data_IF_214798891476
#
_entry.id   IF_214798891476
#
_cell.length_a   1.000
_cell.length_b   1.000
_cell.length_c   1.000
_cell.angle_alpha   90.00
_cell.angle_beta   90.00
_cell.angle_gamma   90.00
#
_symmetry.space_group_name_H-M   'P 1'
#
loop_
_entity.id
_entity.type
_entity.pdbx_description
1 polymer ?
#
# COMPACT_ATOMS: atom_id res chain seq x y z
N UNK A 1 1.84 -16.51 1.59
CA UNK A 1 1.92 -15.41 0.36
C UNK A 1 3.40 -15.79 0.12
N UNK A 2 4.27 -15.67 -0.91
CA UNK A 2 5.51 -15.88 -1.15
C UNK A 2 6.11 -13.88 -1.32
N UNK A 3 7.40 -14.09 -1.26
CA UNK A 3 8.00 -12.52 -1.33
C UNK A 3 7.39 -12.37 -2.54
N UNK A 4 7.64 -12.16 -3.55
CA UNK A 4 7.13 -11.87 -4.75
C UNK A 4 5.71 -11.88 -4.95
N UNK A 5 4.51 -12.34 -4.67
CA UNK A 5 3.37 -12.07 -4.50
C UNK A 5 3.15 -10.88 -3.90
N UNK A 6 4.06 -10.76 -2.42
CA UNK A 6 3.38 -9.41 -1.52
C UNK A 6 3.91 -8.30 -2.05
N UNK A 7 5.26 -8.41 -3.12
CA UNK A 7 5.44 -7.11 -4.01
C UNK A 7 4.54 -6.92 -4.72
N UNK A 8 3.90 -7.60 -5.57
CA UNK A 8 3.60 -7.53 -6.71
C UNK A 8 1.79 -6.27 -6.07
N UNK A 9 1.66 -7.33 -4.76
CA UNK A 9 0.25 -6.28 -3.92
C UNK A 9 0.52 -5.37 -3.35
N UNK A 10 1.63 -4.48 -2.96
CA UNK A 10 2.69 -3.57 -2.70
C UNK A 10 2.45 -2.59 -3.95
N UNK A 11 2.91 -2.95 -4.84
CA UNK A 11 2.86 -2.17 -5.93
C UNK A 11 1.72 -1.99 -6.88
N UNK A 12 0.83 -3.10 -6.60
CA UNK A 12 -1.15 -2.68 -7.04
C UNK A 12 -1.44 -2.18 -6.25
N UNK A 13 -1.08 -1.88 -4.82
CA UNK A 13 -1.66 -1.23 -3.98
C UNK A 13 -1.34 0.25 -4.18
N UNK A 14 0.04 0.56 -4.12
CA UNK A 14 0.50 1.67 -4.37
C UNK A 14 -0.16 2.49 -5.63
N UNK A 15 -0.37 1.77 -6.62
CA UNK A 15 -0.98 2.58 -8.25
C UNK A 15 -2.26 2.71 -7.61
N UNK A 16 -3.22 2.07 -6.92
CA UNK A 16 -4.31 2.64 -6.38
C UNK A 16 -4.02 3.51 -5.67
N UNK A 17 -3.37 4.16 -4.47
CA UNK A 17 -3.41 5.08 -4.06
C UNK A 17 -2.77 6.25 -4.35
N UNK A 18 -2.11 6.20 -5.72
CA UNK A 18 -1.90 7.17 -6.31
C UNK A 18 -3.18 8.06 -6.81
N UNK A 19 -3.90 7.00 -7.82
CA UNK A 19 -5.01 6.89 -8.37
C UNK A 19 -6.09 7.75 -7.82
N UNK A 20 -6.03 7.43 -6.52
CA UNK A 20 -7.41 7.66 -5.23
C UNK A 20 -7.13 9.35 -5.06
N UNK A 21 -5.31 9.30 -4.55
CA UNK A 21 -4.77 11.04 -4.24
C UNK A 21 -5.41 11.94 -6.00
N UNK A 22 -5.05 11.44 -6.58
CA UNK A 22 -5.19 12.30 -8.07
C UNK A 22 -6.74 12.66 -8.03
N UNK A 23 -7.84 11.86 -7.48
CA UNK A 23 -9.44 11.90 -7.68
C UNK A 23 -9.77 13.02 -6.18
N UNK A 24 -9.48 12.31 -5.39
CA UNK A 24 -9.30 12.64 -3.73
C UNK A 24 -9.44 14.09 -2.90
N UNK A 25 -7.44 14.14 -3.49
CA UNK A 25 -6.98 15.16 -2.64
C UNK A 25 -5.92 13.92 -1.45
N UNK A 26 -5.52 14.60 -1.14
CA UNK A 26 -4.31 13.56 -0.06
C UNK A 26 -5.21 14.01 1.61
N UNK A 27 -5.68 14.67 1.74
CA UNK A 27 -6.59 15.06 2.79
C UNK A 27 -8.15 13.98 3.36
N UNK A 28 -8.42 13.66 1.94
CA UNK A 28 -9.55 12.79 1.82
C UNK A 28 -9.25 11.46 2.57
N UNK A 29 -10.37 11.21 3.44
CA UNK A 29 -10.17 9.58 4.24
C UNK A 29 -10.09 8.84 3.84
N UNK A 30 -10.67 8.23 2.06
CA UNK A 30 -10.31 7.55 1.86
C UNK A 30 -8.58 7.34 1.19
N UNK A 31 -8.66 8.30 0.98
CA UNK A 31 -6.66 8.78 0.55
C UNK A 31 -5.98 8.22 2.14
N UNK A 32 -6.34 8.96 3.56
CA UNK A 32 -5.97 8.16 4.50
C UNK A 32 -5.80 6.81 4.72
N UNK A 33 -7.00 6.63 4.14
CA UNK A 33 -7.29 4.24 4.66
C UNK A 33 -6.50 3.81 3.77
N UNK A 34 -6.30 4.30 2.25
CA UNK A 34 -5.72 3.69 1.27
C UNK A 34 -3.98 3.70 1.65
N UNK A 35 -3.26 4.93 2.35
CA UNK A 35 -2.34 4.83 2.27
C UNK A 35 -1.93 4.39 4.17
N UNK A 36 -2.90 3.95 4.62
CA UNK A 36 -2.60 3.05 5.98
C UNK A 36 -2.56 1.62 5.55
N UNK A 37 -3.56 0.98 4.93
CA UNK A 37 -3.18 -0.52 4.41
C UNK A 37 -1.80 -0.47 3.45
N UNK A 38 -1.84 0.33 2.46
CA UNK A 38 -0.36 0.61 1.64
C UNK A 38 0.85 0.13 3.30
N UNK A 39 0.49 0.72 3.94
CA UNK A 39 1.56 0.46 4.96
C UNK A 39 1.71 -0.56 6.06
N UNK A 40 0.74 -1.27 6.10
CA UNK A 40 0.23 -2.22 6.50
C UNK A 40 1.32 -3.50 6.04
N UNK A 41 1.00 -3.39 4.55
CA UNK A 41 1.76 -4.65 3.36
C UNK A 41 2.93 -3.91 3.55
N UNK A 42 3.41 -3.27 4.04
CA UNK A 42 4.88 -2.49 3.54
C UNK A 42 5.96 -3.08 5.03
N UNK A 43 5.07 -2.83 6.20
CA UNK A 43 5.15 -3.47 7.55
C UNK A 43 5.07 -5.46 7.40
N UNK A 44 3.79 -6.05 7.14
CA UNK A 44 4.16 -6.97 6.59
C UNK A 44 5.60 -8.17 6.10
N UNK A 45 5.93 -7.07 4.95
CA UNK A 45 6.74 -7.80 3.90
C UNK A 45 8.39 -7.49 4.16
N UNK A 46 8.29 -6.67 5.13
CA UNK A 46 9.54 -6.13 6.57
C UNK A 46 9.60 -7.20 7.45
N UNK A 47 8.70 -7.41 7.59
CA UNK A 47 8.48 -8.41 9.22
C UNK A 47 8.68 -10.00 8.31
N UNK A 48 8.21 -10.09 7.28
CA UNK A 48 8.25 -11.51 6.65
C UNK A 48 9.90 -11.69 6.07
N UNK A 49 10.15 -10.40 5.46
CA UNK A 49 11.12 -11.27 4.72
C UNK A 49 12.74 -10.31 4.80
N UNK A 50 12.88 -9.28 5.63
CA UNK A 50 13.79 -8.29 5.90
C UNK A 50 13.86 -8.46 7.34
N UNK A 51 13.45 -8.51 8.06
CA UNK A 51 13.62 -8.60 9.46
C UNK A 51 13.69 -10.00 10.52
#
# INVERSE_FOLDING_TARGET
MTKNELLEHIENKRTELQNIVLKNGLDSHITILYSQELDQLLNQYDHSFLR
#
